data_IF_039315810334
#
_entry.id   IF_039315810334
#
_cell.length_a   1.000
_cell.length_b   1.000
_cell.length_c   1.000
_cell.angle_alpha   90.00
_cell.angle_beta   90.00
_cell.angle_gamma   90.00
#
_symmetry.space_group_name_H-M   'P 1'
#
loop_
_entity.id
_entity.type
_entity.pdbx_description
1 polymer ?
#
# COMPACT_ATOMS: atom_id res chain seq x y z
N UNK A 1 17.26 3.43 -4.87
CA UNK A 1 17.56 3.68 -3.67
C UNK A 1 16.21 4.37 -2.86
N UNK A 2 15.33 4.12 -1.71
CA UNK A 2 14.60 4.66 -1.47
C UNK A 2 13.43 4.97 -2.16
N UNK A 3 13.12 4.10 -3.26
CA UNK A 3 12.11 3.86 -3.96
C UNK A 3 10.58 4.65 -3.35
N UNK A 4 10.20 4.26 -2.71
CA UNK A 4 9.10 4.75 -2.01
C UNK A 4 8.86 5.64 -1.74
N UNK A 5 10.18 6.56 -1.01
CA UNK A 5 9.96 8.03 -1.22
C UNK A 5 9.72 9.17 -2.19
N UNK A 6 9.89 8.60 -3.33
CA UNK A 6 9.69 8.93 -4.60
C UNK A 6 8.55 8.97 -4.70
N UNK A 7 7.41 8.11 -4.48
CA UNK A 7 6.08 7.78 -4.79
C UNK A 7 5.18 8.89 -4.12
N UNK A 8 4.90 9.99 -4.25
CA UNK A 8 4.67 10.98 -3.76
C UNK A 8 3.21 11.55 -4.47
N UNK A 9 2.84 10.68 -5.45
CA UNK A 9 1.50 10.96 -6.35
C UNK A 9 0.86 9.71 -6.25
N UNK A 10 -0.42 9.98 -5.86
CA UNK A 10 -1.97 8.83 -5.69
C UNK A 10 -2.42 9.40 -6.75
N UNK A 11 -3.62 8.61 -6.91
CA UNK A 11 -5.05 8.88 -7.46
C UNK A 11 -5.99 9.80 -6.17
N UNK A 12 -6.46 10.55 -6.48
CA UNK A 12 -7.36 11.15 -5.50
C UNK A 12 -8.64 10.74 -5.41
N UNK A 13 -8.87 9.96 -6.64
CA UNK A 13 -10.41 8.46 -6.61
C UNK A 13 -9.67 7.20 -6.06
N UNK A 14 -10.95 6.96 -5.02
CA UNK A 14 -10.99 5.25 -5.06
C UNK A 14 -11.65 4.22 -6.13
N UNK A 15 -11.29 2.69 -5.48
CA UNK A 15 -12.04 1.95 -6.32
C UNK A 15 -13.52 2.06 -5.16
N UNK A 16 -14.41 1.14 -5.83
CA UNK A 16 -15.76 1.15 -5.63
C UNK A 16 -15.49 -0.40 -4.30
N UNK A 17 -16.46 -0.19 -3.23
CA UNK A 17 -16.38 -0.98 -1.88
C UNK A 17 -15.94 -2.16 -2.22
N UNK A 18 -15.06 -3.15 -1.58
CA UNK A 18 -14.90 -4.02 -2.21
C UNK A 18 -14.21 -4.76 -3.41
N UNK A 19 -13.54 -3.56 -3.66
CA UNK A 19 -12.53 -3.79 -5.19
C UNK A 19 -10.96 -3.52 -4.80
N UNK A 20 -10.35 -4.15 -5.34
CA UNK A 20 -8.64 -4.02 -5.03
C UNK A 20 -8.30 -3.55 -3.78
N UNK A 21 -9.09 -4.09 -2.61
CA UNK A 21 -9.11 -3.79 -1.35
C UNK A 21 -7.56 -4.48 -0.74
N UNK A 22 -7.01 -4.13 0.27
CA UNK A 22 -6.34 -4.55 1.10
C UNK A 22 -6.85 -4.63 2.44
N UNK A 23 -6.61 -5.74 3.46
CA UNK A 23 -7.07 -5.64 4.56
C UNK A 23 -5.97 -6.65 5.66
N UNK A 24 -6.36 -6.24 6.62
CA UNK A 24 -5.95 -6.97 7.96
C UNK A 24 -6.64 -8.51 8.36
N UNK A 25 -6.29 -9.38 8.43
CA UNK A 25 -7.07 -10.69 9.30
C UNK A 25 -6.51 -10.65 10.40
N UNK A 26 -7.75 -11.07 11.10
CA UNK A 26 -7.83 -11.62 12.22
C UNK A 26 -6.70 -13.44 12.24
N UNK A 27 -6.20 -13.54 12.58
CA UNK A 27 -5.52 -15.13 12.68
C UNK A 27 -6.46 -16.15 13.28
N UNK A 28 -6.85 -15.64 14.76
CA UNK A 28 -7.66 -16.71 15.23
C UNK A 28 -8.85 -16.83 14.50
N UNK A 29 -9.42 -16.49 13.59
CA UNK A 29 -10.58 -16.28 13.31
C UNK A 29 -10.69 -16.88 11.83
N UNK A 30 -9.91 -16.10 10.67
CA UNK A 30 -9.62 -16.82 9.43
C UNK A 30 -9.17 -18.54 9.76
N UNK A 31 -10.02 -19.16 8.89
CA UNK A 31 -9.40 -20.05 8.84
C UNK A 31 -9.03 -20.32 7.39
N UNK A 32 -9.28 -19.95 6.36
CA UNK A 32 -9.00 -20.14 4.59
C UNK A 32 -8.94 -18.39 3.91
N UNK A 33 -7.39 -17.89 3.76
CA UNK A 33 -7.89 -17.25 2.83
C UNK A 33 -7.13 -17.07 1.20
N UNK A 34 -7.86 -15.78 0.54
CA UNK A 34 -6.71 -15.67 -0.94
C UNK A 34 -6.79 -14.23 -0.50
N UNK A 35 -5.08 -13.76 -0.45
CA UNK A 35 -4.71 -12.60 -0.33
C UNK A 35 -5.59 -11.34 0.69
N UNK A 36 -6.52 -10.82 -0.31
CA UNK A 36 -7.45 -10.11 0.20
C UNK A 36 -8.79 -10.44 0.79
N UNK A 37 -9.27 -11.01 0.89
CA UNK A 37 -10.47 -12.06 0.90
C UNK A 37 -10.25 -13.09 1.88
N UNK A 38 -10.98 -13.18 3.67
CA UNK A 38 -11.08 -14.51 4.04
C UNK A 38 -12.37 -15.43 3.41
N UNK A 39 -11.46 -16.65 3.30
CA UNK A 39 -12.84 -17.21 2.22
C UNK A 39 -13.38 -18.23 3.22
N UNK A 40 -12.97 -18.73 4.57
CA UNK A 40 -13.56 -19.44 5.45
C UNK A 40 -13.00 -18.49 7.19
N UNK A 41 -14.02 -18.74 8.10
CA UNK A 41 -13.49 -18.56 9.48
C UNK A 41 -14.52 -19.72 10.52
N UNK A 42 -13.84 -19.63 11.68
CA UNK A 42 -14.59 -20.24 12.82
C UNK A 42 -15.79 -19.86 13.01
N UNK A 43 -16.14 -20.71 13.68
CA UNK A 43 -17.65 -21.11 13.80
C UNK A 43 -18.81 -20.09 12.93
N UNK A 44 -18.91 -19.27 11.69
CA UNK A 44 -19.69 -19.04 11.11
C UNK A 44 -19.38 -17.84 10.14
N UNK A 45 -19.97 -17.53 9.11
CA UNK A 45 -19.19 -16.78 7.90
C UNK A 45 -18.12 -15.79 8.44
N UNK A 46 -17.43 -15.29 7.48
CA UNK A 46 -16.49 -14.22 7.75
C UNK A 46 -16.51 -12.70 7.81
N UNK A 47 -16.59 -12.18 8.76
CA UNK A 47 -16.95 -10.03 8.67
C UNK A 47 -16.01 -9.56 8.40
N UNK A 48 -16.55 -8.30 7.56
CA UNK A 48 -15.43 -7.29 7.50
C UNK A 48 -15.79 -6.12 8.06
N UNK A 49 -14.69 -5.71 8.44
CA UNK A 49 -14.84 -4.00 8.97
C UNK A 49 -13.95 -3.24 7.80
N UNK A 50 -14.83 -1.71 7.12
CA UNK A 50 -14.33 -1.17 6.14
C UNK A 50 -13.86 -0.03 7.11
N UNK A 51 -12.63 0.36 6.56
CA UNK A 51 -11.87 1.73 7.35
C UNK A 51 -12.22 2.59 6.71
N UNK A 52 -12.36 3.79 7.58
CA UNK A 52 -12.98 5.08 6.46
C UNK A 52 -11.94 5.92 5.91
N UNK A 53 -12.09 6.20 4.79
CA UNK A 53 -10.79 7.04 3.95
C UNK A 53 -9.91 8.40 4.87
N UNK A 54 -11.02 9.08 5.61
CA UNK A 54 -10.43 10.10 6.57
C UNK A 54 -9.22 9.26 7.56
N UNK A 55 -9.26 8.26 8.28
CA UNK A 55 -8.35 6.96 8.51
C UNK A 55 -7.65 6.32 7.68
N UNK A 56 -7.47 5.61 6.86
CA UNK A 56 -6.77 5.40 6.25
C UNK A 56 -6.79 5.64 4.84
N UNK A 57 -5.60 5.19 4.22
CA UNK A 57 -5.43 5.47 2.85
C UNK A 57 -5.04 4.13 1.81
N UNK A 58 -5.37 3.50 0.91
CA UNK A 58 -4.43 2.43 0.25
C UNK A 58 -3.53 3.63 -0.87
N UNK A 59 -2.19 3.47 -0.75
CA UNK A 59 -1.22 3.65 -2.03
C UNK A 59 -1.37 2.77 -2.60
N UNK A 60 -1.19 2.72 -4.46
CA UNK A 60 -0.65 1.94 -4.83
C UNK A 60 0.63 2.52 -5.68
N UNK A 61 2.13 1.54 -5.73
CA UNK A 61 3.34 1.70 -6.63
C UNK A 61 3.72 1.19 -7.52
N UNK A 62 2.60 1.20 -8.22
CA UNK A 62 2.40 1.00 -9.69
C UNK A 62 2.72 1.47 -10.53
N UNK A 63 3.80 2.01 -11.52
CA UNK A 63 3.96 2.69 -12.77
C UNK A 63 2.77 2.98 -13.20
N UNK A 64 1.78 1.92 -13.64
CA UNK A 64 1.15 1.29 -14.74
C UNK A 64 -0.30 0.88 -14.45
N UNK A 65 -1.71 1.31 -15.04
CA UNK A 65 -2.46 0.40 -14.59
C UNK A 65 -2.66 -1.27 -15.18
N UNK A 66 -2.92 -1.58 -14.29
CA UNK A 66 -3.28 -3.26 -14.22
C UNK A 66 -4.00 -3.36 -14.89
N UNK A 67 -4.06 -4.76 -16.26
CA UNK A 67 -4.80 -5.22 -17.22
C UNK A 67 -6.62 -5.14 -17.00
N UNK A 68 -6.89 -5.81 -15.55
CA UNK A 68 -8.09 -5.75 -15.47
C UNK A 68 -9.42 -4.08 -15.04
N UNK A 69 -8.16 -3.19 -14.85
CA UNK A 69 -8.53 -2.04 -14.76
C UNK A 69 -8.26 -1.07 -16.21
N UNK A 70 -7.93 -1.55 -17.39
CA UNK A 70 -7.37 -0.43 -18.50
C UNK A 70 -8.59 0.24 -18.79
N UNK A 71 -10.15 0.16 -18.56
CA UNK A 71 -10.94 0.55 -19.07
C UNK A 71 -11.32 1.88 -18.20
N UNK A 72 -11.09 2.09 -16.82
CA UNK A 72 -11.46 2.70 -16.06
C UNK A 72 -9.96 3.13 -15.56
N UNK A 73 -8.66 3.05 -15.46
CA UNK A 73 -7.72 3.09 -14.78
C UNK A 73 -7.23 4.69 -15.55
N UNK A 74 -7.37 5.23 -16.61
CA UNK A 74 -7.28 6.84 -16.92
C UNK A 74 -8.06 8.03 -16.01
N UNK A 75 -8.88 7.60 -15.35
CA UNK A 75 -9.93 8.42 -14.18
C UNK A 75 -8.91 8.70 -12.89
N UNK A 76 -7.89 7.41 -12.62
CA UNK A 76 -7.32 7.44 -11.51
C UNK A 76 -6.03 7.96 -11.77
N UNK A 77 -5.53 7.81 -12.97
CA UNK A 77 -4.19 8.46 -13.81
C UNK A 77 -3.67 9.98 -13.65
N UNK A 78 -5.33 10.24 -14.28
CA UNK A 78 -4.93 11.62 -15.09
C UNK A 78 -5.60 12.57 -13.59
N UNK A 79 -6.31 11.69 -12.05
CA UNK A 79 -7.27 13.12 -11.27
C UNK A 79 -5.62 11.78 -9.79
N UNK A 80 -4.49 12.28 -10.09
CA UNK A 80 -3.75 12.69 -8.76
C UNK A 80 -3.29 13.66 -8.07
N UNK A 81 -3.13 13.47 -6.85
CA UNK A 81 -2.85 14.48 -5.76
C UNK A 81 -1.29 14.32 -5.10
N UNK A 82 -0.71 14.60 -4.85
CA UNK A 82 0.68 15.14 -4.25
C UNK A 82 0.53 14.80 -2.74
N UNK A 83 0.79 14.07 -2.12
CA UNK A 83 0.57 12.99 -0.72
C UNK A 83 2.21 12.64 -0.09
N UNK A 84 2.36 13.80 0.98
CA UNK A 84 3.82 13.39 1.02
C UNK A 84 3.80 13.11 2.83
N UNK A 85 2.74 12.74 3.07
CA UNK A 85 2.49 12.06 4.22
C UNK A 85 3.38 10.72 4.39
N UNK A 86 3.97 9.88 3.64
CA UNK A 86 4.85 8.61 3.76
C UNK A 86 6.84 9.32 4.11
N UNK A 87 6.41 10.37 3.99
CA UNK A 87 7.72 11.99 4.27
C UNK A 87 7.70 11.94 6.18
N UNK A 88 6.95 11.59 6.53
CA UNK A 88 7.06 11.79 8.03
C UNK A 88 8.11 11.28 8.84
N UNK A 89 8.66 10.25 8.23
CA UNK A 89 9.87 9.58 8.96
C UNK A 89 10.74 9.66 8.07
N UNK A 90 10.93 10.32 6.91
CA UNK A 90 11.82 10.61 5.97
C UNK A 90 13.06 10.03 6.34
N UNK A 91 13.80 11.54 7.23
CA UNK A 91 14.94 11.61 7.56
C UNK A 91 15.31 10.49 8.57
N UNK A 92 14.93 10.09 9.33
CA UNK A 92 14.96 9.10 10.44
C UNK A 92 15.48 7.66 9.15
N UNK A 93 14.34 7.76 8.60
CA UNK A 93 14.41 6.00 7.82
C UNK A 93 15.75 6.46 6.63
N UNK A 94 16.20 7.40 6.23
CA UNK A 94 17.47 7.77 5.56
C UNK A 94 18.57 7.61 6.06
N UNK A 95 18.63 8.58 7.10
CA UNK A 95 19.61 8.22 8.61
C UNK A 95 19.76 6.69 8.67
N UNK A 96 18.69 6.17 8.91
CA UNK A 96 19.18 4.26 9.70
C UNK A 96 19.73 3.84 8.25
N UNK A 97 19.08 3.65 7.02
CA UNK A 97 19.12 2.97 6.47
C UNK A 97 20.48 3.24 5.20
N UNK A 98 21.01 4.67 4.98
CA UNK A 98 22.19 5.27 5.16
C UNK A 98 23.40 4.46 5.84
N UNK A 99 23.41 4.78 7.06
CA UNK A 99 24.22 3.80 7.98
C UNK A 99 24.23 2.17 7.60
N UNK A 100 23.47 1.89 8.14
CA UNK A 100 23.55 -0.13 7.73
C UNK A 100 24.47 -0.40 6.39
N UNK A 101 23.58 1.17 5.30
CA UNK A 101 24.66 0.48 4.34
C UNK A 101 26.14 0.20 4.00
N UNK A 102 26.25 1.57 4.54
CA UNK A 102 27.76 1.78 4.74
C UNK A 102 28.51 1.05 5.65
N UNK A 103 27.54 0.23 6.95
CA UNK A 103 28.66 -0.18 7.79
C UNK A 103 28.39 -2.00 6.88
N UNK A 104 27.58 -2.15 5.81
CA UNK A 104 27.37 -3.34 5.11
C UNK A 104 28.06 -3.52 4.20
N UNK A 105 29.05 -2.15 3.68
CA UNK A 105 30.00 -2.13 2.26
C UNK A 105 28.70 -2.10 1.19
N UNK A 106 28.23 -1.49 1.00
CA UNK A 106 27.27 -1.39 -0.15
C UNK A 106 27.76 0.11 -1.25
N UNK A 107 28.46 1.15 -0.47
CA UNK A 107 28.54 2.21 -0.85
C UNK A 107 30.32 2.60 -1.47
N UNK A 108 31.16 1.46 -1.26
CA UNK A 108 32.56 0.95 -1.47
C UNK A 108 33.39 2.32 -0.38
N UNK A 109 34.77 1.93 -0.58
CA UNK A 109 35.94 2.83 0.00
C UNK A 109 35.63 4.06 -0.54
N UNK A 110 35.30 5.17 0.36
CA UNK A 110 34.77 6.73 0.17
C UNK A 110 36.41 7.11 -0.10
#
# INVERSE_FOLDING_TARGET
YMHMLQHVYRSKNFTKPNQYIKCFHNPERVVTLHNHFPLACLGAGCTSYPIDTEDAQLQHYRADCVKSLKKTCLQYRENSIMDTTIWRYKDELVERVTKTLELLGFFGPG
#
